data_IF_350934331919
#
_entry.id   IF_350934331919
#
_cell.length_a   1.000
_cell.length_b   1.000
_cell.length_c   1.000
_cell.angle_alpha   90.00
_cell.angle_beta   90.00
_cell.angle_gamma   90.00
#
_symmetry.space_group_name_H-M   'P 1'
#
loop_
_entity.id
_entity.type
_entity.pdbx_description
1 polymer ?
#
# COMPACT_ATOMS: atom_id res chain seq x y z
N UNK A 1 -1.03 35.85 11.14
CA UNK A 1 -1.31 35.49 9.22
C UNK A 1 -1.12 33.81 9.00
N UNK A 2 -2.20 33.58 9.25
CA UNK A 2 -2.11 31.47 9.39
C UNK A 2 -1.45 31.42 7.42
N UNK A 3 -0.48 30.90 7.92
CA UNK A 3 0.17 30.35 6.59
C UNK A 3 -0.80 28.72 5.67
N UNK A 4 -1.47 29.81 5.17
CA UNK A 4 -2.14 28.66 4.40
C UNK A 4 -1.52 27.69 4.00
N UNK A 5 -0.64 26.50 3.89
CA UNK A 5 0.08 25.49 3.22
C UNK A 5 -0.84 25.58 1.70
N UNK A 6 0.36 26.19 0.55
CA UNK A 6 -0.29 26.07 -0.85
C UNK A 6 -1.32 24.73 -1.27
N UNK A 7 -1.94 24.77 -0.74
CA UNK A 7 -2.82 23.12 -1.33
C UNK A 7 -2.86 23.18 -3.04
N UNK A 8 -1.85 22.42 -3.59
CA UNK A 8 -1.77 22.21 -4.87
C UNK A 8 -2.75 22.03 -5.82
N UNK A 9 -3.36 21.83 -6.79
CA UNK A 9 -4.15 21.86 -7.29
C UNK A 9 -4.02 21.05 -8.40
N UNK A 10 -4.78 19.45 -8.21
CA UNK A 10 -4.74 18.53 -8.96
C UNK A 10 -5.60 18.27 -10.18
N UNK A 11 -5.86 18.46 -11.23
CA UNK A 11 -6.86 18.12 -12.29
C UNK A 11 -6.66 17.15 -12.43
N UNK A 12 -7.62 16.28 -12.80
CA UNK A 12 -7.76 15.04 -13.53
C UNK A 12 -8.42 14.99 -14.55
N UNK A 13 -8.61 14.76 -15.68
CA UNK A 13 -9.32 14.38 -17.18
C UNK A 13 -9.78 13.20 -16.88
N UNK A 14 -11.01 13.05 -16.86
CA UNK A 14 -11.90 11.97 -16.16
C UNK A 14 -12.87 11.79 -17.66
N UNK A 15 -13.23 10.21 -17.90
CA UNK A 15 -14.06 10.51 -18.87
C UNK A 15 -15.76 10.68 -18.34
N UNK A 16 -16.55 10.80 -18.67
CA UNK A 16 -18.52 11.02 -18.29
C UNK A 16 -18.35 9.48 -16.94
N UNK A 17 -18.13 8.38 -17.81
CA UNK A 17 -18.33 7.10 -17.10
C UNK A 17 -17.44 7.07 -15.88
N UNK A 18 -16.54 7.28 -16.21
CA UNK A 18 -15.76 7.01 -14.95
C UNK A 18 -15.59 7.94 -13.65
N UNK A 19 -16.40 9.27 -14.23
CA UNK A 19 -16.63 10.46 -12.99
C UNK A 19 -17.95 9.81 -11.94
N UNK A 20 -18.83 9.45 -13.61
CA UNK A 20 -20.09 8.71 -13.19
C UNK A 20 -19.59 7.53 -11.60
N UNK A 21 -19.07 6.38 -12.13
CA UNK A 21 -18.43 5.21 -11.56
C UNK A 21 -17.98 5.38 -10.06
N UNK A 22 -16.77 6.82 -10.47
CA UNK A 22 -16.03 7.00 -8.38
C UNK A 22 -16.86 8.04 -8.20
N UNK A 23 -18.22 8.95 -8.33
CA UNK A 23 -19.22 9.51 -7.93
C UNK A 23 -19.86 8.77 -7.28
N UNK A 24 -20.43 7.32 -7.88
CA UNK A 24 -21.31 6.39 -7.27
C UNK A 24 -20.40 5.63 -6.04
N UNK A 25 -19.24 5.46 -6.20
CA UNK A 25 -18.52 4.96 -4.99
C UNK A 25 -18.42 5.43 -4.14
N UNK A 26 -18.44 6.61 -4.49
CA UNK A 26 -17.71 8.07 -3.03
C UNK A 26 -18.92 8.73 -2.42
N UNK A 27 -19.98 8.41 -3.03
CA UNK A 27 -21.45 8.43 -1.81
C UNK A 27 -21.55 7.12 -1.61
N UNK A 28 -21.43 5.94 -1.81
CA UNK A 28 -21.65 4.66 -0.82
C UNK A 28 -20.92 4.47 0.03
N UNK A 29 -19.41 5.50 0.05
CA UNK A 29 -18.48 5.31 1.01
C UNK A 29 -19.07 6.66 2.17
N UNK A 30 -20.28 7.34 1.83
CA UNK A 30 -20.54 8.70 2.54
C UNK A 30 -19.33 9.66 2.00
N UNK A 31 -18.12 9.53 1.56
CA UNK A 31 -17.15 10.41 1.40
C UNK A 31 -17.65 10.96 0.11
N UNK A 32 -17.07 12.59 0.17
CA UNK A 32 -16.79 13.15 -0.31
C UNK A 32 -16.50 12.85 -2.28
N UNK A 33 -16.06 13.39 -2.89
CA UNK A 33 -15.27 12.89 -4.76
C UNK A 33 -13.76 13.53 -4.14
N UNK A 34 -13.78 14.26 -3.80
CA UNK A 34 -12.23 14.50 -3.77
C UNK A 34 -11.13 13.85 -2.50
N UNK A 35 -12.62 13.89 -1.17
CA UNK A 35 -11.24 12.31 -0.03
C UNK A 35 -11.72 11.25 -0.44
N UNK A 36 -12.63 10.62 -1.42
CA UNK A 36 -12.53 9.19 -2.11
C UNK A 36 -11.44 8.91 -2.81
N UNK A 37 -11.34 9.98 -3.76
CA UNK A 37 -9.92 10.15 -4.38
C UNK A 37 -8.44 10.09 -3.60
N UNK A 38 -8.38 10.75 -2.68
CA UNK A 38 -6.84 11.44 -2.22
C UNK A 38 -7.06 9.93 -1.43
N UNK A 39 -7.82 9.40 -0.47
CA UNK A 39 -8.20 7.93 0.47
C UNK A 39 -7.69 6.68 -0.60
N UNK A 40 -8.16 6.58 -2.03
CA UNK A 40 -7.75 5.75 -2.64
C UNK A 40 -6.69 5.61 -3.58
N UNK A 41 -5.70 7.32 -3.29
CA UNK A 41 -4.25 7.17 -3.64
C UNK A 41 -3.20 6.45 -2.58
N UNK A 42 -3.88 6.74 -1.30
CA UNK A 42 -2.96 7.10 -0.30
C UNK A 42 -3.07 5.29 -0.21
N UNK A 43 -3.85 4.47 0.02
CA UNK A 43 -4.58 3.04 0.29
C UNK A 43 -3.50 2.36 -0.91
N UNK A 44 -3.42 2.86 -1.77
CA UNK A 44 -3.01 2.05 -3.13
C UNK A 44 -1.26 2.47 -3.08
N UNK A 45 -1.00 3.78 -2.58
CA UNK A 45 0.13 3.68 -2.27
C UNK A 45 1.10 2.78 -1.17
N UNK A 46 0.00 2.83 0.02
CA UNK A 46 0.46 1.99 1.30
C UNK A 46 0.23 0.52 1.09
N UNK A 47 -0.59 -0.08 0.27
CA UNK A 47 -0.31 -1.63 -0.64
C UNK A 47 0.75 -1.48 -1.06
N UNK A 48 1.13 -0.75 -2.40
CA UNK A 48 2.49 -1.23 -3.26
C UNK A 48 3.69 -0.74 -2.14
N UNK A 49 3.65 -0.41 -0.76
CA UNK A 49 4.91 -0.21 -0.11
C UNK A 49 4.80 -1.71 0.88
N UNK A 50 3.88 -1.97 1.35
CA UNK A 50 3.46 -3.13 1.87
C UNK A 50 3.97 -4.37 1.25
N UNK A 51 3.57 -4.51 0.32
CA UNK A 51 4.51 -5.19 -1.27
C UNK A 51 5.14 -5.59 -1.19
N UNK A 52 6.23 -4.17 -1.55
CA UNK A 52 7.64 -3.88 -1.60
C UNK A 52 8.42 -4.32 -0.22
N UNK A 53 7.55 -4.34 0.98
CA UNK A 53 8.32 -4.60 2.09
C UNK A 53 8.08 -6.24 2.30
N UNK A 54 6.73 -7.22 2.16
CA UNK A 54 6.89 -8.45 2.03
C UNK A 54 7.65 -8.50 0.90
N UNK A 55 8.15 -8.09 -0.52
CA UNK A 55 9.30 -8.40 -1.23
C UNK A 55 10.31 -9.00 -0.83
N UNK A 56 10.84 -7.45 0.29
CA UNK A 56 11.98 -7.52 1.19
C UNK A 56 12.31 -8.55 1.90
N UNK A 57 11.05 -8.93 2.73
CA UNK A 57 11.10 -9.85 3.87
C UNK A 57 11.64 -11.30 3.36
N UNK A 58 10.72 -11.71 1.91
CA UNK A 58 10.92 -13.05 1.58
C UNK A 58 11.86 -13.02 0.39
N UNK A 59 12.70 -11.63 0.32
CA UNK A 59 13.79 -11.64 -0.69
C UNK A 59 15.31 -12.08 -0.19
N UNK A 60 15.09 -11.14 0.87
CA UNK A 60 16.07 -11.09 2.07
C UNK A 60 15.83 -12.26 3.37
N UNK A 61 15.79 -13.10 3.65
CA UNK A 61 15.61 -13.86 5.23
C UNK A 61 16.83 -12.97 5.74
N UNK A 62 16.11 -12.37 6.50
CA UNK A 62 16.96 -11.17 8.02
C UNK A 62 17.87 -12.26 8.76
N UNK A 63 18.60 -11.75 8.95
CA UNK A 63 20.10 -12.34 9.38
C UNK A 63 19.68 -12.70 10.81
N UNK A 64 18.21 -12.58 11.23
CA UNK A 64 17.95 -12.98 12.61
C UNK A 64 16.76 -14.01 12.22
N UNK A 65 16.88 -14.43 11.25
CA UNK A 65 15.76 -15.18 10.58
C UNK A 65 16.46 -16.37 9.96
N UNK A 66 17.77 -16.17 9.20
CA UNK A 66 19.05 -17.23 9.31
C UNK A 66 19.50 -17.83 10.64
N UNK A 67 19.75 -17.27 11.73
CA UNK A 67 20.21 -17.49 12.99
C UNK A 67 19.16 -18.56 13.76
N UNK A 68 17.42 -18.40 13.32
CA UNK A 68 16.78 -18.98 13.88
C UNK A 68 17.15 -20.28 13.01
N UNK A 69 16.63 -20.19 11.75
CA UNK A 69 16.72 -21.65 10.65
C UNK A 69 18.32 -22.27 10.82
N UNK A 70 19.37 -22.02 11.53
CA UNK A 70 20.70 -22.58 11.85
C UNK A 70 20.42 -22.80 13.38
N UNK A 71 19.38 -23.42 13.26
CA UNK A 71 19.20 -24.53 14.86
C UNK A 71 19.98 -26.23 14.47
N UNK A 72 21.08 -26.46 14.83
CA UNK A 72 21.43 -27.76 15.27
C UNK A 72 20.68 -29.03 15.00
N UNK A 73 19.16 -28.69 15.30
CA UNK A 73 18.27 -29.60 14.95
C UNK A 73 18.29 -30.27 13.37
N UNK A 74 18.75 -29.42 12.72
CA UNK A 74 18.17 -29.79 11.22
C UNK A 74 19.48 -30.96 10.98
N UNK A 75 20.37 -30.74 11.34
CA UNK A 75 21.51 -31.88 10.99
C UNK A 75 21.01 -33.10 10.92
N UNK A 76 19.53 -33.56 12.00
CA UNK A 76 18.81 -34.87 11.98
C UNK A 76 18.64 -35.49 10.61
N UNK A 77 18.39 -34.31 9.72
CA UNK A 77 17.85 -34.67 8.41
C UNK A 77 18.59 -34.82 7.36
N UNK A 78 19.90 -34.56 7.58
CA UNK A 78 21.46 -34.32 6.48
C UNK A 78 21.26 -35.81 6.03
N UNK A 79 20.61 -37.10 6.65
CA UNK A 79 21.56 -38.28 6.62
C UNK A 79 20.41 -38.96 6.47
N UNK A 80 19.18 -38.86 5.27
CA UNK A 80 18.82 -39.84 4.98
C UNK A 80 18.86 -39.87 3.31
#
# INVERSE_FOLDING_TARGET
>A
MANTAKRERLTIDLTPEEHRRIKSYAAYQGKTLKEFVLDSIHTRMSLDAEQEDLKLVMTKPTSLMMEIWDNDRDAAYDKL
#
